data_IF_731638109747
#
_entry.id   IF_731638109747
#
_cell.length_a   1.000
_cell.length_b   1.000
_cell.length_c   1.000
_cell.angle_alpha   90.00
_cell.angle_beta   90.00
_cell.angle_gamma   90.00
#
_symmetry.space_group_name_H-M   'P 1'
#
loop_
_entity.id
_entity.type
_entity.pdbx_description
1 polymer ?
#
# COMPACT_ATOMS: atom_id res chain seq x y z
N UNK A 1 69.79 9.59 -5.43
CA UNK A 1 68.85 8.84 -4.79
C UNK A 1 68.45 9.39 -3.55
N UNK A 2 67.28 9.09 -2.57
CA UNK A 2 66.95 9.66 -1.59
C UNK A 2 66.79 8.27 -0.52
N UNK A 3 66.64 8.44 0.86
CA UNK A 3 66.68 7.41 1.54
C UNK A 3 65.43 8.42 2.81
N UNK A 4 64.05 6.83 2.77
CA UNK A 4 62.69 7.55 3.89
C UNK A 4 63.17 6.44 5.12
N UNK A 5 62.85 7.32 6.05
CA UNK A 5 62.18 6.05 7.37
C UNK A 5 61.15 6.57 7.89
N UNK A 6 60.31 5.60 7.31
CA UNK A 6 58.83 5.83 8.02
C UNK A 6 58.43 4.81 9.11
N UNK A 7 58.23 5.84 10.01
CA UNK A 7 57.41 4.32 11.01
C UNK A 7 55.63 4.61 11.32
N UNK A 8 55.43 3.23 10.76
CA UNK A 8 53.99 3.02 10.65
C UNK A 8 52.99 2.87 11.92
N UNK A 9 51.89 3.35 12.14
CA UNK A 9 51.32 2.88 13.79
C UNK A 9 49.90 2.76 13.39
N UNK A 10 49.37 2.05 14.39
CA UNK A 10 47.93 1.47 14.12
C UNK A 10 47.95 0.05 14.14
N UNK A 11 46.95 -0.38 13.45
CA UNK A 11 46.72 -1.73 13.18
C UNK A 11 47.60 -2.65 11.71
N UNK A 12 48.74 -2.41 12.38
CA UNK A 12 49.87 -3.07 11.11
C UNK A 12 50.62 -4.07 11.44
N UNK A 13 50.52 -4.63 12.89
CA UNK A 13 51.34 -5.81 12.98
C UNK A 13 50.25 -6.87 13.16
N UNK A 14 50.93 -8.12 13.13
CA UNK A 14 50.15 -9.77 13.01
C UNK A 14 48.74 -9.40 11.72
N UNK A 15 49.00 -8.55 10.72
CA UNK A 15 47.91 -8.54 9.72
C UNK A 15 48.55 -8.22 8.41
N UNK A 16 49.92 -8.62 7.89
CA UNK A 16 50.32 -9.19 7.06
C UNK A 16 50.89 -7.88 5.82
N UNK A 17 50.88 -6.62 7.10
CA UNK A 17 51.49 -5.33 6.47
C UNK A 17 52.74 -5.55 5.75
N UNK A 18 53.83 -5.95 6.54
CA UNK A 18 55.21 -6.02 6.43
C UNK A 18 55.22 -6.82 4.93
N UNK A 19 54.55 -8.16 4.31
CA UNK A 19 54.51 -8.44 3.07
C UNK A 19 54.00 -7.65 2.09
N UNK A 20 52.74 -6.75 2.47
CA UNK A 20 52.04 -6.00 1.41
C UNK A 20 53.44 -4.70 0.89
N UNK A 21 53.76 -4.14 1.87
CA UNK A 21 54.53 -3.45 1.98
C UNK A 21 56.33 -3.59 0.96
N UNK A 22 56.70 -5.17 1.55
CA UNK A 22 57.58 -5.68 0.90
C UNK A 22 57.33 -5.59 -1.17
N UNK A 23 56.06 -5.76 -1.10
CA UNK A 23 55.80 -6.05 -2.19
C UNK A 23 55.25 -4.35 -3.10
N UNK A 24 54.92 -3.55 -2.37
CA UNK A 24 55.11 -2.54 -2.85
C UNK A 24 56.55 -1.47 -3.16
N UNK A 25 57.15 -1.70 -2.61
CA UNK A 25 58.73 -1.49 -2.95
C UNK A 25 59.45 -2.53 -3.92
N UNK A 26 58.79 -3.46 -3.77
CA UNK A 26 59.54 -4.53 -5.29
C UNK A 26 59.08 -3.79 -6.39
N UNK A 27 57.53 -3.27 -6.60
CA UNK A 27 56.81 -2.74 -7.57
C UNK A 27 57.66 -1.45 -8.03
N UNK A 28 57.83 -0.98 -7.27
CA UNK A 28 58.59 0.30 -7.31
C UNK A 28 60.04 0.52 -7.33
N UNK A 29 60.59 -0.75 -7.56
CA UNK A 29 61.75 -1.11 -7.89
C UNK A 29 62.81 0.03 -6.59
N UNK A 30 62.52 -0.47 -5.69
CA UNK A 30 63.14 0.26 -4.03
C UNK A 30 63.82 -0.59 -3.70
N UNK A 31 65.05 0.03 -2.81
CA UNK A 31 65.77 -1.08 -1.71
C UNK A 31 65.60 -0.67 -0.35
N UNK A 32 65.91 -1.33 0.61
CA UNK A 32 65.63 -1.17 1.81
C UNK A 32 65.49 -2.47 2.81
N UNK A 33 64.25 -2.45 3.66
CA UNK A 33 63.69 -3.56 4.62
C UNK A 33 62.47 -3.05 5.36
N UNK A 34 61.86 -3.77 5.62
CA UNK A 34 60.94 -3.48 6.51
C UNK A 34 60.81 -4.46 7.71
N UNK A 35 60.68 -4.10 9.25
CA UNK A 35 60.89 -4.54 10.23
C UNK A 35 59.36 -3.83 11.46
N UNK A 36 59.08 -5.20 12.30
CA UNK A 36 58.45 -4.61 13.26
C UNK A 36 59.10 -4.27 14.34
N UNK A 37 58.45 -3.23 15.14
CA UNK A 37 59.36 -2.29 16.45
C UNK A 37 58.26 -3.05 17.31
N UNK A 38 59.01 -3.21 18.88
CA UNK A 38 58.41 -3.35 19.80
C UNK A 38 58.22 -2.09 20.71
N UNK A 39 56.95 -2.17 20.68
CA UNK A 39 55.51 -2.70 21.14
C UNK A 39 54.98 -3.22 19.86
N UNK A 40 54.65 -2.26 19.11
CA UNK A 40 53.34 -1.95 18.34
C UNK A 40 53.41 -1.57 16.43
N UNK A 41 54.77 -0.99 16.62
CA UNK A 41 54.94 -0.14 15.09
C UNK A 41 55.48 -1.01 13.82
N UNK A 42 56.01 -0.40 13.17
CA UNK A 42 56.21 -0.98 11.58
C UNK A 42 57.61 0.00 10.98
N UNK A 43 58.66 -0.23 11.46
CA UNK A 43 59.75 0.75 11.02
C UNK A 43 60.12 -0.11 9.26
N UNK A 44 59.98 0.94 8.04
CA UNK A 44 60.04 0.93 6.84
C UNK A 44 61.43 1.69 7.06
N UNK A 45 62.46 1.40 5.96
CA UNK A 45 63.79 1.98 5.71
C UNK A 45 63.94 1.54 3.72
N UNK A 46 63.58 3.03 3.20
CA UNK A 46 63.27 2.45 1.85
C UNK A 46 64.33 3.64 0.73
N UNK A 47 65.09 3.40 0.03
CA UNK A 47 65.87 4.40 -1.26
C UNK A 47 65.39 3.94 -2.24
N UNK A 48 65.71 4.75 -2.96
CA UNK A 48 65.27 4.89 -4.18
C UNK A 48 65.05 6.44 -4.80
N UNK A 49 64.92 6.44 -6.29
CA UNK A 49 64.55 8.23 -6.60
C UNK A 49 62.99 8.95 -5.57
N UNK A 50 63.37 10.07 -5.73
CA UNK A 50 62.12 11.09 -5.08
C UNK A 50 60.64 10.64 -5.49
N UNK A 51 61.06 10.55 -6.67
CA UNK A 51 59.48 10.71 -7.30
C UNK A 51 58.64 8.58 -6.72
N UNK A 52 59.52 7.66 -6.95
CA UNK A 52 59.18 7.10 -6.46
C UNK A 52 58.66 6.66 -4.73
N UNK A 53 59.68 7.33 -4.05
CA UNK A 53 59.08 7.30 -2.30
C UNK A 53 58.26 8.29 -1.71
N UNK A 54 58.12 9.23 -3.18
CA UNK A 54 56.59 9.78 -2.58
C UNK A 54 55.73 8.93 -2.88
N UNK A 55 55.29 8.34 -4.07
CA UNK A 55 54.74 7.50 -4.59
C UNK A 55 54.45 6.47 -3.34
N UNK A 56 55.37 5.78 -2.39
CA UNK A 56 55.83 4.98 -1.94
C UNK A 56 55.08 4.77 -0.25
N UNK A 57 55.45 6.40 0.33
CA UNK A 57 54.22 6.86 1.32
C UNK A 57 53.12 6.91 1.36
N UNK A 58 52.88 7.36 -0.20
CA UNK A 58 51.18 7.63 -0.35
C UNK A 58 50.69 5.91 -0.28
N UNK A 59 51.19 4.79 -0.86
CA UNK A 59 50.44 3.75 -1.21
C UNK A 59 51.11 2.80 0.10
N UNK A 60 51.50 3.02 0.64
CA UNK A 60 51.81 2.28 2.42
C UNK A 60 50.91 2.70 3.55
N UNK A 61 50.29 3.72 3.05
CA UNK A 61 48.96 4.27 4.04
C UNK A 61 47.65 3.63 3.92
N UNK A 62 47.65 2.04 3.89
CA UNK A 62 46.84 1.51 3.55
C UNK A 62 45.59 1.24 4.70
N UNK A 63 44.47 1.53 4.61
CA UNK A 63 43.02 1.38 5.45
C UNK A 63 42.15 0.90 4.77
N UNK A 64 42.32 -0.80 4.71
CA UNK A 64 41.57 -1.96 4.30
C UNK A 64 41.78 -2.90 5.09
N UNK A 65 40.73 -3.77 5.36
CA UNK A 65 40.61 -4.52 6.50
C UNK A 65 41.56 -5.75 5.86
N UNK A 66 42.40 -6.56 6.49
CA UNK A 66 42.67 -6.32 8.24
C UNK A 66 43.56 -5.36 8.73
N UNK A 67 44.10 -4.18 7.55
CA UNK A 67 45.81 -3.32 7.69
C UNK A 67 44.59 -2.12 7.74
N UNK A 68 45.16 -1.63 9.19
CA UNK A 68 45.05 -0.04 9.28
C UNK A 68 46.34 0.85 9.70
N UNK A 69 46.53 1.34 8.65
CA UNK A 69 47.83 2.48 9.53
C UNK A 69 46.96 4.08 9.39
N UNK A 70 47.05 4.18 11.04
CA UNK A 70 46.87 5.27 11.51
C UNK A 70 47.49 6.38 11.12
N UNK A 71 48.63 6.66 11.42
CA UNK A 71 49.68 7.81 10.69
C UNK A 71 50.95 7.02 10.36
N UNK A 72 51.56 7.77 9.41
CA UNK A 72 53.06 7.47 9.14
C UNK A 72 54.00 8.70 9.60
N UNK A 73 55.18 8.52 10.33
CA UNK A 73 56.44 9.19 10.83
C UNK A 73 57.07 8.99 9.70
N UNK A 74 57.49 9.89 9.15
CA UNK A 74 58.10 9.78 7.59
C UNK A 74 59.35 11.46 7.93
N UNK A 75 60.41 10.55 8.02
CA UNK A 75 62.08 11.23 7.99
C UNK A 75 62.82 10.85 6.84
N UNK A 76 63.17 12.43 5.95
CA UNK A 76 63.93 12.34 4.81
C UNK A 76 65.26 12.11 4.98
N UNK A 77 66.37 11.35 4.38
CA UNK A 77 67.86 11.23 4.90
C UNK A 77 68.42 11.30 3.27
N UNK A 78 70.05 11.50 3.49
CA UNK A 78 70.54 10.80 2.29
C UNK A 78 70.56 9.52 1.84
N UNK A 79 70.52 9.22 0.77
CA UNK A 79 71.11 7.49 0.33
C UNK A 79 72.31 7.11 0.87
N UNK A 80 72.49 6.19 1.77
CA UNK A 80 73.58 5.29 1.75
C UNK A 80 74.07 4.33 0.87
N UNK A 81 73.10 3.79 -0.24
CA UNK A 81 73.21 2.67 -0.90
C UNK A 81 73.79 1.20 -0.81
N UNK A 82 73.17 1.02 0.88
CA UNK A 82 73.61 0.01 1.59
C UNK A 82 72.83 -1.27 1.16
N UNK A 83 71.58 -1.43 0.78
CA UNK A 83 70.59 -2.21 0.30
C UNK A 83 70.57 -2.50 -1.45
N UNK A 84 71.25 -3.64 -1.44
CA UNK A 84 70.60 -4.33 -2.78
C UNK A 84 69.39 -4.94 -3.32
N UNK A 85 68.65 -5.23 -2.21
CA UNK A 85 67.05 -5.29 -2.36
C UNK A 85 66.32 -5.42 -1.73
N UNK A 86 65.04 -5.15 -1.49
CA UNK A 86 63.97 -4.96 -0.01
C UNK A 86 63.86 -6.06 0.54
N UNK A 87 63.99 -6.51 1.47
CA UNK A 87 63.88 -7.42 2.66
C UNK A 87 62.53 -7.38 3.75
N UNK A 88 62.23 -8.45 4.53
CA UNK A 88 61.50 -8.32 5.71
C UNK A 88 62.14 -8.53 6.50
N UNK A 89 62.60 -8.03 7.51
CA UNK A 89 63.26 -8.85 8.68
C UNK A 89 62.41 -9.14 9.91
N UNK A 90 62.72 -10.37 10.08
CA UNK A 90 61.82 -11.14 11.11
C UNK A 90 62.53 -10.75 12.77
N UNK A 91 62.19 -11.13 13.42
CA UNK A 91 62.54 -11.40 14.59
C UNK A 91 62.33 -13.35 14.90
N UNK A 92 62.43 -13.47 16.25
CA UNK A 92 62.39 -14.91 16.50
C UNK A 92 61.04 -15.19 15.74
N UNK A 93 61.38 -16.83 14.98
CA UNK A 93 60.04 -17.23 14.41
C UNK A 93 59.10 -18.10 15.52
N UNK A 94 59.65 -17.93 16.25
CA UNK A 94 58.64 -19.42 17.45
C UNK A 94 57.71 -17.79 18.21
N UNK A 95 58.33 -16.77 18.97
CA UNK A 95 57.54 -15.55 18.78
C UNK A 95 56.26 -15.10 18.05
N UNK A 96 56.36 -15.04 16.85
CA UNK A 96 56.02 -14.54 15.66
C UNK A 96 55.02 -15.35 15.71
N UNK A 97 55.07 -16.70 15.54
CA UNK A 97 53.94 -17.87 15.07
C UNK A 97 52.86 -17.64 16.08
N UNK A 98 53.23 -17.67 17.15
CA UNK A 98 52.06 -17.57 18.87
C UNK A 98 51.10 -16.19 18.48
N UNK A 99 52.23 -15.47 18.29
CA UNK A 99 51.33 -13.91 18.26
C UNK A 99 50.40 -14.54 17.24
N UNK A 100 50.58 -14.44 15.71
CA UNK A 100 49.54 -14.93 14.81
C UNK A 100 48.57 -15.91 15.02
N UNK A 101 49.12 -17.16 15.67
CA UNK A 101 47.79 -18.49 16.10
C UNK A 101 47.25 -17.00 17.19
N UNK A 102 47.15 -16.72 18.17
CA UNK A 102 46.12 -16.21 19.28
C UNK A 102 45.71 -14.92 18.08
N UNK A 103 45.95 -14.44 17.59
CA UNK A 103 45.22 -13.49 16.24
C UNK A 103 43.91 -14.62 15.78
N UNK A 104 44.28 -15.26 14.96
CA UNK A 104 43.83 -16.23 14.28
C UNK A 104 42.88 -16.83 15.31
N UNK A 105 43.36 -17.28 16.55
CA UNK A 105 42.45 -17.63 17.29
C UNK A 105 40.90 -16.58 17.87
N UNK A 106 41.45 -15.50 17.88
CA UNK A 106 40.26 -14.39 18.25
C UNK A 106 39.54 -14.24 17.57
N UNK A 107 39.98 -14.51 16.17
CA UNK A 107 39.26 -14.06 14.62
C UNK A 107 38.01 -15.33 14.38
N UNK A 108 38.63 -16.61 14.75
CA UNK A 108 38.13 -17.52 14.53
C UNK A 108 36.97 -17.29 15.81
N UNK A 109 37.14 -17.49 16.74
CA UNK A 109 35.60 -17.09 18.07
C UNK A 109 34.75 -15.78 17.88
N UNK A 110 35.52 -14.95 17.23
CA UNK A 110 34.34 -13.99 16.81
C UNK A 110 33.99 -14.07 15.90
N UNK A 111 34.21 -15.10 14.75
CA UNK A 111 33.54 -15.90 13.57
C UNK A 111 31.99 -16.47 14.28
N UNK A 112 32.57 -17.26 15.44
CA UNK A 112 31.88 -18.07 15.93
C UNK A 112 30.47 -17.41 16.26
N UNK A 113 30.81 -16.73 17.56
CA UNK A 113 29.79 -15.68 17.74
C UNK A 113 28.78 -14.71 17.32
N UNK A 114 29.44 -14.26 15.88
CA UNK A 114 28.55 -13.94 14.57
C UNK A 114 28.05 -14.55 14.01
N UNK A 115 28.31 -15.77 13.96
CA UNK A 115 27.23 -16.86 13.10
C UNK A 115 26.21 -17.67 14.26
N UNK A 116 26.45 -17.24 15.40
CA UNK A 116 25.54 -17.60 16.80
C UNK A 116 24.42 -16.55 16.62
N UNK A 117 24.84 -15.65 16.63
CA UNK A 117 24.11 -14.19 16.56
C UNK A 117 22.95 -14.38 14.92
N UNK A 118 23.57 -15.00 13.79
CA UNK A 118 23.17 -14.70 12.71
C UNK A 118 21.92 -15.93 12.74
N UNK A 119 22.03 -16.97 13.39
CA UNK A 119 20.97 -18.13 13.53
C UNK A 119 20.10 -17.29 14.75
N UNK A 120 20.22 -16.70 15.84
CA UNK A 120 19.29 -16.20 16.46
C UNK A 120 18.25 -15.80 15.93
N UNK A 121 18.99 -14.50 14.80
CA UNK A 121 18.08 -13.72 14.08
C UNK A 121 17.29 -14.21 12.65
N UNK A 122 17.71 -15.49 12.22
CA UNK A 122 17.31 -16.20 11.44
C UNK A 122 15.99 -16.73 12.05
N UNK A 123 16.11 -17.31 13.79
CA UNK A 123 14.62 -18.12 14.31
C UNK A 123 13.62 -17.02 14.61
N UNK A 124 14.30 -15.49 14.86
CA UNK A 124 13.61 -14.64 14.70
C UNK A 124 12.35 -14.25 13.91
N UNK A 125 13.55 -14.26 12.67
CA UNK A 125 12.41 -13.94 11.63
C UNK A 125 11.73 -14.83 10.66
N UNK A 126 12.16 -16.63 11.52
CA UNK A 126 10.56 -17.41 11.22
C UNK A 126 9.75 -17.09 12.25
N UNK A 127 9.63 -16.85 13.38
CA UNK A 127 8.57 -16.77 14.29
C UNK A 127 7.50 -15.89 13.52
N UNK A 128 8.13 -14.46 13.23
CA UNK A 128 7.56 -13.26 12.63
C UNK A 128 7.24 -13.30 11.30
N UNK A 129 7.91 -14.58 9.89
CA UNK A 129 7.13 -14.95 8.95
C UNK A 129 5.56 -16.12 9.53
N UNK A 130 5.64 -16.81 11.02
CA UNK A 130 4.78 -17.51 10.69
C UNK A 130 3.58 -16.28 11.18
N UNK A 131 3.56 -15.70 11.79
CA UNK A 131 2.68 -14.95 12.56
C UNK A 131 2.22 -13.40 11.26
N UNK A 132 2.77 -13.72 10.55
CA UNK A 132 2.62 -13.42 8.89
C UNK A 132 1.70 -13.76 8.57
N UNK A 133 1.71 -15.13 8.40
CA UNK A 133 0.93 -16.56 7.61
C UNK A 133 0.13 -16.62 7.91
N UNK A 134 -0.50 -16.61 9.56
CA UNK A 134 -1.84 -16.94 10.93
C UNK A 134 -2.26 -15.41 10.32
N UNK A 135 -1.65 -14.54 10.25
CA UNK A 135 -2.61 -13.12 9.83
C UNK A 135 -3.09 -13.07 8.38
N UNK A 136 -3.07 -13.61 7.09
CA UNK A 136 -2.72 -13.66 6.10
C UNK A 136 -4.25 -14.83 5.82
N UNK A 137 -4.12 -15.88 6.87
CA UNK A 137 -5.34 -16.89 7.13
C UNK A 137 -6.51 -16.32 7.62
N UNK A 138 -6.19 -15.18 8.24
CA UNK A 138 -7.55 -14.76 9.16
C UNK A 138 -8.12 -13.74 8.16
N UNK A 139 -7.37 -12.74 7.77
CA UNK A 139 -7.63 -12.10 6.40
C UNK A 139 -8.67 -12.51 5.49
N UNK A 140 -7.83 -14.25 5.10
CA UNK A 140 -8.74 -14.69 3.82
C UNK A 140 -10.23 -15.08 4.24
N UNK A 141 -10.33 -15.55 5.77
CA UNK A 141 -11.31 -16.09 6.21
C UNK A 141 -12.48 -14.64 6.64
N UNK A 142 -12.24 -14.09 6.63
CA UNK A 142 -12.55 -12.14 6.78
C UNK A 142 -13.10 -11.54 5.40
N UNK A 143 -12.55 -11.95 4.50
CA UNK A 143 -12.65 -11.68 2.86
C UNK A 143 -13.32 -12.87 2.66
N UNK A 144 -14.18 -14.15 2.96
CA UNK A 144 -15.02 -15.40 2.13
C UNK A 144 -15.92 -14.83 3.26
N UNK A 145 -16.04 -14.68 4.17
CA UNK A 145 -17.40 -14.19 5.07
C UNK A 145 -17.76 -12.80 4.24
N UNK A 146 -17.28 -12.01 4.06
CA UNK A 146 -18.13 -10.44 3.35
C UNK A 146 -18.33 -10.54 2.20
N UNK A 147 -17.77 -11.47 1.32
CA UNK A 147 -18.56 -12.21 -0.17
C UNK A 147 -19.64 -13.02 0.67
N UNK A 148 -19.85 -13.75 1.18
CA UNK A 148 -20.79 -14.40 1.73
C UNK A 148 -22.34 -13.38 2.11
N UNK A 149 -21.73 -12.79 3.02
CA UNK A 149 -22.95 -11.48 3.18
C UNK A 149 -23.14 -10.32 1.88
N UNK A 150 -22.19 -10.43 1.41
CA UNK A 150 -22.51 -9.62 -0.18
C UNK A 150 -23.89 -10.15 -1.13
N UNK A 151 -23.59 -11.66 -1.40
CA UNK A 151 -24.46 -12.12 -1.68
C UNK A 151 -26.07 -12.36 -1.47
N UNK A 152 -25.92 -12.49 -0.07
CA UNK A 152 -27.32 -12.57 0.42
C UNK A 152 -27.78 -11.36 0.47
N UNK A 153 -27.03 -9.78 0.26
CA UNK A 153 -27.73 -8.78 0.11
C UNK A 153 -28.15 -8.75 -1.64
N UNK A 154 -27.32 -9.44 -2.62
CA UNK A 154 -27.52 -9.50 -3.85
C UNK A 154 -29.07 -10.36 -3.76
N UNK A 155 -29.40 -11.37 -3.11
CA UNK A 155 -30.67 -11.97 -3.06
C UNK A 155 -31.85 -10.80 -2.72
N UNK A 156 -31.51 -10.24 -1.07
CA UNK A 156 -32.62 -9.54 -0.57
C UNK A 156 -32.78 -8.30 -1.22
N UNK A 157 -31.78 -7.76 -2.25
CA UNK A 157 -32.24 -6.62 -3.54
C UNK A 157 -33.41 -7.07 -4.36
N UNK A 158 -32.83 -8.60 -4.81
CA UNK A 158 -33.47 -8.96 -6.04
C UNK A 158 -34.90 -9.41 -5.76
N UNK A 159 -35.13 -9.52 -4.41
CA UNK A 159 -36.61 -9.82 -3.84
C UNK A 159 -37.02 -8.69 -3.32
N UNK A 160 -36.62 -7.33 -3.35
CA UNK A 160 -36.94 -5.75 -2.79
C UNK A 160 -37.41 -5.24 -4.51
N UNK A 161 -37.02 -5.69 -5.05
CA UNK A 161 -37.28 -5.05 -7.20
C UNK A 161 -38.25 -6.01 -7.42
N UNK A 162 -38.38 -7.42 -7.02
CA UNK A 162 -39.58 -8.52 -7.65
C UNK A 162 -41.12 -8.05 -6.81
N UNK A 163 -40.76 -7.33 -5.76
CA UNK A 163 -42.03 -7.08 -4.80
C UNK A 163 -42.55 -5.67 -5.34
N UNK A 164 -41.47 -4.75 -5.62
CA UNK A 164 -41.79 -3.36 -6.06
C UNK A 164 -42.46 -3.25 -7.60
N UNK A 165 -41.80 -4.43 -8.41
CA UNK A 165 -42.93 -4.70 -9.41
C UNK A 165 -44.20 -5.22 -9.55
N UNK A 166 -44.26 -6.15 -8.51
CA UNK A 166 -45.69 -6.39 -8.29
C UNK A 166 -46.52 -5.17 -8.05
N UNK A 167 -46.13 -4.43 -6.94
CA UNK A 167 -47.00 -3.73 -6.40
C UNK A 167 -47.18 -2.47 -7.32
N UNK A 168 -46.46 -2.46 -8.13
CA UNK A 168 -46.60 -1.63 -9.90
C UNK A 168 -47.79 -2.39 -10.50
N UNK A 169 -47.58 -3.48 -10.98
CA UNK A 169 -48.79 -4.21 -11.73
C UNK A 169 -50.12 -4.41 -10.92
N UNK A 170 -50.16 -4.12 -9.22
CA UNK A 170 -51.54 -4.12 -8.85
C UNK A 170 -51.96 -2.56 -8.90
N UNK A 171 -51.05 -1.74 -8.73
CA UNK A 171 -51.67 -0.29 -8.74
C UNK A 171 -51.83 -0.31 -10.24
N UNK A 172 -51.49 -0.93 -11.28
CA UNK A 172 -51.90 -0.77 -12.87
C UNK A 172 -53.54 -1.46 -12.76
N UNK A 173 -53.65 -2.38 -12.24
CA UNK A 173 -54.90 -3.03 -12.08
C UNK A 173 -55.90 -2.33 -11.43
N UNK A 174 -55.45 -1.62 -10.59
CA UNK A 174 -56.29 -0.79 -9.67
C UNK A 174 -56.63 0.45 -10.44
N UNK A 175 -55.80 0.91 -11.09
CA UNK A 175 -56.10 2.17 -11.89
C UNK A 175 -57.44 1.71 -13.56
N UNK A 176 -57.51 0.83 -14.09
CA UNK A 176 -57.74 0.01 -14.53
C UNK A 176 -59.10 -0.55 -14.33
N UNK A 177 -59.83 -1.03 -12.98
CA UNK A 177 -61.11 -0.94 -12.29
C UNK A 177 -61.53 0.47 -11.88
N UNK A 178 -60.91 1.57 -11.30
CA UNK A 178 -61.29 2.69 -11.12
C UNK A 178 -61.87 2.98 -12.33
N UNK A 179 -61.15 3.08 -13.92
CA UNK A 179 -61.64 3.53 -15.01
C UNK A 179 -63.02 2.82 -15.46
N UNK A 180 -62.84 1.68 -15.19
CA UNK A 180 -64.17 0.77 -15.73
C UNK A 180 -65.50 1.54 -14.36
N UNK A 181 -64.82 1.25 -13.45
CA UNK A 181 -66.39 1.93 -12.80
C UNK A 181 -66.74 3.56 -13.06
N UNK A 182 -65.94 4.52 -12.90
CA UNK A 182 -66.01 5.49 -13.64
C UNK A 182 -67.19 5.95 -14.43
N UNK A 183 -66.31 5.07 -15.96
CA UNK A 183 -67.33 4.70 -16.99
C UNK A 183 -68.57 4.04 -16.62
N UNK A 184 -69.01 3.10 -16.16
CA UNK A 184 -69.89 2.67 -15.62
C UNK A 184 -71.19 3.72 -14.57
N UNK A 185 -70.39 4.25 -14.07
CA UNK A 185 -71.17 5.55 -13.50
C UNK A 185 -72.12 6.45 -14.14
N UNK A 186 -70.94 6.84 -14.66
CA UNK A 186 -71.18 7.89 -16.30
C UNK A 186 -72.45 7.51 -16.73
N UNK A 187 -72.20 6.21 -17.44
CA UNK A 187 -73.25 5.79 -18.28
C UNK A 187 -74.25 5.90 -17.82
N UNK A 188 -74.35 5.33 -15.84
CA UNK A 188 -76.14 5.48 -15.55
C UNK A 188 -76.10 6.35 -15.03
N UNK A 189 -75.00 7.52 -14.81
CA UNK A 189 -75.71 9.06 -14.37
C UNK A 189 -76.61 9.75 -15.70
N UNK A 190 -76.08 9.32 -17.10
CA UNK A 190 -76.41 9.53 -17.97
C UNK A 190 -77.55 9.01 -18.50
N UNK A 191 -78.30 8.19 -18.34
CA UNK A 191 -79.74 7.00 -18.60
C UNK A 191 -80.61 7.83 -17.53
N UNK A 192 -80.21 8.04 -16.12
CA UNK A 192 -80.86 8.55 -14.68
C UNK A 192 -81.30 10.06 -15.42
N UNK A 193 -80.45 10.92 -16.09
CA UNK A 193 -80.52 12.03 -15.91
C UNK A 193 -81.38 12.50 -17.60
N UNK A 194 -81.44 11.32 -18.12
CA UNK A 194 -82.55 10.79 -19.42
C UNK A 194 -83.82 10.77 -19.45
N UNK A 195 -83.91 9.51 -18.47
CA UNK A 195 -85.30 9.24 -17.55
C UNK A 195 -86.10 10.54 -17.27
N UNK A 196 -85.32 11.20 -15.65
CA UNK A 196 -85.40 12.19 -15.64
C UNK A 196 -86.22 13.49 -16.46
N UNK A 197 -85.70 13.57 -17.44
CA UNK A 197 -86.00 14.62 -18.66
C UNK A 197 -87.28 14.30 -19.78
N UNK A 198 -87.34 13.11 -19.55
CA UNK A 198 -88.81 12.76 -20.24
C UNK A 198 -89.79 12.15 -19.20
N UNK A 199 -89.79 12.18 -17.62
CA UNK A 199 -90.38 12.44 -16.67
C UNK A 199 -91.28 13.75 -16.77
N UNK A 200 -90.10 14.82 -16.39
CA UNK A 200 -90.12 16.39 -16.79
C UNK A 200 -90.99 16.66 -18.11
N UNK A 201 -91.13 16.11 -19.01
CA UNK A 201 -91.81 15.97 -20.05
C UNK A 201 -93.07 15.73 -20.14
N UNK A 202 -93.53 14.64 -19.68
CA UNK A 202 -94.44 14.07 -19.74
C UNK A 202 -95.50 14.57 -18.19
N UNK A 203 -94.79 15.08 -17.32
CA UNK A 203 -95.71 15.87 -16.40
C UNK A 203 -95.97 16.95 -16.62
N UNK A 204 -95.27 18.28 -17.67
CA UNK A 204 -95.76 18.99 -18.01
C UNK A 204 -96.87 18.84 -19.29
N UNK A 205 -96.74 17.69 -19.80
CA UNK A 205 -97.66 17.41 -20.96
C UNK A 205 -99.06 17.19 -20.18
N UNK A 206 -98.96 16.35 -19.00
CA UNK A 206 -100.19 16.63 -17.74
C UNK A 206 -101.00 17.66 -17.39
N UNK A 207 -99.39 18.57 -16.68
CA UNK A 207 -100.09 19.81 -16.79
C UNK A 207 -100.95 20.51 -17.06
N UNK A 208 -99.99 20.93 -18.98
CA UNK A 208 -100.63 21.77 -19.65
C UNK A 208 -102.38 20.82 -20.20
N UNK A 209 -102.43 19.63 -20.11
CA UNK A 209 -103.76 19.26 -20.43
C UNK A 209 -104.76 19.26 -19.16
N UNK A 210 -104.32 19.23 -18.00
CA UNK A 210 -105.58 19.61 -16.88
C UNK A 210 -105.53 20.74 -16.74
N UNK A 211 -104.68 21.97 -17.08
CA UNK A 211 -105.07 23.44 -17.12
C UNK A 211 -105.50 23.99 -18.30
N UNK A 212 -105.92 23.22 -19.35
CA UNK A 212 -106.38 23.29 -20.52
C UNK A 212 -107.77 23.09 -19.92
N UNK A 213 -108.24 22.01 -19.30
CA UNK A 213 -109.77 21.94 -18.96
C UNK A 213 -110.03 22.20 -18.13
N UNK A 214 -109.18 22.74 -16.69
CA UNK A 214 -109.65 23.40 -16.24
C UNK A 214 -110.41 24.61 -16.57
N UNK A 215 -109.04 25.63 -17.49
CA UNK A 215 -109.70 26.70 -18.17
C UNK A 215 -111.07 26.16 -18.96
N UNK A 216 -111.12 25.09 -19.47
CA UNK A 216 -112.41 24.84 -20.14
C UNK A 216 -113.64 25.18 -19.28
N UNK A 217 -113.54 24.21 -18.33
CA UNK A 217 -114.72 23.96 -17.40
C UNK A 217 -114.83 25.38 -16.74
N UNK A 218 -113.64 26.32 -16.32
CA UNK A 218 -114.72 27.82 -15.81
C UNK A 218 -114.92 28.54 -17.04
N UNK A 219 -114.79 28.30 -18.44
CA UNK A 219 -115.56 28.97 -19.86
C UNK A 219 -117.09 28.62 -19.74
N UNK A 220 -117.24 27.56 -19.26
CA UNK A 220 -118.44 26.69 -19.05
C UNK A 220 -119.60 27.31 -17.93
N UNK A 221 -118.21 27.30 -16.68
CA UNK A 221 -119.29 27.91 -15.81
C UNK A 221 -119.74 29.53 -16.04
N UNK A 222 -118.72 30.47 -16.89
CA UNK A 222 -119.15 31.54 -16.73
C UNK A 222 -120.26 31.85 -17.82
N UNK A 223 -119.92 30.86 -18.65
CA UNK A 223 -121.32 31.02 -19.49
C UNK A 223 -122.88 30.49 -18.91
N UNK A 224 -122.62 29.70 -17.80
CA UNK A 224 -123.89 29.03 -17.41
C UNK A 224 -124.19 30.18 -16.40
N UNK A 225 -123.44 31.11 -15.52
CA UNK A 225 -123.65 32.33 -14.71
C UNK A 225 -124.19 33.35 -15.41
N UNK A 226 -123.65 33.35 -17.02
CA UNK A 226 -124.31 34.64 -17.85
C UNK A 226 -125.84 34.49 -18.04
N UNK A 227 -126.21 33.07 -18.15
CA UNK A 227 -127.46 32.50 -18.39
C UNK A 227 -128.55 32.47 -17.55
N UNK A 228 -127.78 32.84 -16.28
CA UNK A 228 -128.47 32.16 -15.02
C UNK A 228 -128.68 34.12 -14.48
N UNK A 229 -128.13 34.92 -14.92
CA UNK A 229 -128.25 36.45 -14.90
C UNK A 229 -127.76 36.72 -13.35
N UNK A 230 -127.09 35.93 -13.37
CA UNK A 230 -125.60 36.35 -12.00
C UNK A 230 -124.37 37.00 -11.98
N UNK A 231 -124.18 37.24 -13.71
CA UNK A 231 -122.97 37.80 -13.79
C UNK A 231 -123.25 38.49 -15.43
#
# INVERSE_FOLDING_TARGET
MKRVEIIAKGEVQRVGYRDEVERIARKLGLTGYVENLKPYDVKIVAEGDEGKLKQFIEVVKIQKFPIFVESLEVSWQEATGEFSFFEIRRGEWTEELFERLDAAGRLLYRNVELSERAVELGEKNLKLSERAVELGEKNLKLSERAVELGEKNLKLSERAVALSERAVELGEKNLKLERAILKAIREESEKTREEIRLLRGDLREYIEENLKEIRGRIVEIEKALKRAGIM
#
